data_IF_237495830493
#
_entry.id   IF_237495830493
#
_cell.length_a   1.000
_cell.length_b   1.000
_cell.length_c   1.000
_cell.angle_alpha   90.00
_cell.angle_beta   90.00
_cell.angle_gamma   90.00
#
_symmetry.space_group_name_H-M   'P 1'
#
loop_
_entity.id
_entity.type
_entity.pdbx_description
1 polymer ?
#
# COMPACT_ATOMS: atom_id res chain seq x y z
N UNK A 1 -8.35 -3.40 -8.31
CA UNK A 1 -8.44 -4.56 -7.61
C UNK A 1 -9.36 -4.13 -6.72
N UNK A 2 -10.04 -5.27 -6.37
CA UNK A 2 -11.19 -5.40 -5.70
C UNK A 2 -11.56 -6.31 -4.88
N UNK A 3 -11.29 -6.09 -3.59
CA UNK A 3 -11.05 -7.02 -2.63
C UNK A 3 -12.57 -7.79 -1.84
N UNK A 4 -12.42 -8.92 -1.45
CA UNK A 4 -13.50 -9.88 -0.97
C UNK A 4 -13.57 -9.53 1.04
N UNK A 5 -14.84 -9.47 1.70
CA UNK A 5 -14.54 -9.57 2.66
C UNK A 5 -13.70 -10.54 3.69
N UNK A 6 -13.03 -10.65 4.21
CA UNK A 6 -12.33 -11.73 5.34
C UNK A 6 -13.05 -11.94 6.18
N UNK A 7 -13.99 -11.92 6.65
CA UNK A 7 -15.47 -11.50 7.75
C UNK A 7 -16.61 -12.25 7.35
N UNK A 8 -17.46 -11.57 6.30
CA UNK A 8 -18.76 -12.74 5.70
C UNK A 8 -18.28 -12.68 4.13
N UNK A 9 -17.04 -12.76 3.86
CA UNK A 9 -16.43 -12.84 1.91
C UNK A 9 -17.78 -11.92 1.15
N UNK A 10 -18.54 -11.03 1.44
CA UNK A 10 -19.16 -9.78 0.69
C UNK A 10 -18.19 -9.23 0.23
N UNK A 11 -18.51 -9.04 -1.45
CA UNK A 11 -17.98 -8.16 -2.44
C UNK A 11 -17.45 -6.53 -1.60
N UNK A 12 -16.52 -6.27 -1.50
CA UNK A 12 -16.43 -4.82 -1.00
C UNK A 12 -16.55 -4.11 -2.03
N UNK A 13 -16.92 -2.99 -1.34
CA UNK A 13 -17.55 -1.93 -2.43
C UNK A 13 -15.79 -0.55 -2.19
N UNK A 14 -15.47 0.31 -3.16
CA UNK A 14 -14.17 0.94 -3.11
C UNK A 14 -14.88 2.85 -2.41
N UNK A 15 -14.66 2.93 -1.11
CA UNK A 15 -14.58 4.23 -1.04
C UNK A 15 -13.55 5.16 -1.02
N UNK A 16 -14.12 6.21 -1.99
CA UNK A 16 -12.81 7.35 -2.65
C UNK A 16 -12.91 8.45 -1.69
N UNK A 17 -13.69 8.60 -0.88
CA UNK A 17 -13.56 9.51 0.42
C UNK A 17 -11.84 9.35 1.63
N UNK A 18 -12.14 10.41 2.73
CA UNK A 18 -10.97 10.06 3.40
C UNK A 18 -10.72 9.42 3.75
N UNK A 19 -9.77 8.91 3.35
CA UNK A 19 -8.82 7.21 3.74
C UNK A 19 -9.21 6.35 2.90
N UNK A 20 -9.26 6.06 1.98
CA UNK A 20 -9.30 5.67 0.62
C UNK A 20 -9.15 4.08 0.69
N UNK A 21 -10.28 3.27 1.09
CA UNK A 21 -9.84 1.71 1.58
C UNK A 21 -11.30 1.34 1.11
N UNK A 22 -11.10 -0.24 0.78
CA UNK A 22 -12.44 -1.18 0.69
C UNK A 22 -13.32 -1.06 1.53
N UNK A 23 -14.63 -0.75 1.55
CA UNK A 23 -15.35 -1.14 2.54
C UNK A 23 -16.79 -2.31 2.38
N UNK A 24 -16.66 -3.68 3.93
CA UNK A 24 -17.78 -4.00 3.34
C UNK A 24 -19.13 -3.79 3.55
N UNK A 25 -19.98 -4.05 2.78
CA UNK A 25 -21.64 -3.33 3.20
C UNK A 25 -22.37 -4.19 3.98
N UNK A 26 -21.68 -5.36 4.23
CA UNK A 26 -22.73 -6.20 5.17
C UNK A 26 -21.69 -6.27 7.27
N UNK A 27 -20.77 -6.15 7.24
CA UNK A 27 -20.32 -5.81 8.42
C UNK A 27 -19.33 -4.47 8.29
N UNK A 28 -19.40 -3.57 7.66
CA UNK A 28 -18.25 -2.33 7.95
C UNK A 28 -16.95 -2.81 7.86
N UNK A 29 -16.17 -3.69 7.84
CA UNK A 29 -14.75 -3.69 8.14
C UNK A 29 -14.20 -3.35 6.58
N UNK A 30 -12.95 -2.35 7.07
CA UNK A 30 -12.03 -1.35 5.64
C UNK A 30 -10.98 -2.13 5.73
N UNK A 31 -11.19 -2.32 4.16
CA UNK A 31 -9.39 -2.84 3.60
C UNK A 31 -8.68 -1.64 3.27
N UNK A 32 -7.60 -1.84 3.46
CA UNK A 32 -6.76 -0.77 2.73
C UNK A 32 -5.27 -1.37 2.37
N UNK A 33 -5.13 -2.93 2.27
CA UNK A 33 -4.15 -3.35 2.01
C UNK A 33 -4.26 -3.23 0.20
N UNK A 34 -5.11 -3.02 -0.47
CA UNK A 34 -5.17 -3.13 -1.96
C UNK A 34 -5.05 -1.88 -2.14
N UNK A 35 -4.70 -1.26 -1.35
CA UNK A 35 -4.67 0.69 -1.64
C UNK A 35 -3.30 0.46 -1.10
N UNK A 36 -2.46 0.36 -0.60
CA UNK A 36 -1.08 0.98 0.33
C UNK A 36 -1.65 1.81 1.19
N UNK A 37 -2.85 2.70 0.99
CA UNK A 37 -3.01 3.76 2.03
C UNK A 37 -2.90 2.88 3.64
N UNK A 38 -2.71 1.93 4.17
CA UNK A 38 -2.65 1.47 5.40
C UNK A 38 -1.12 1.56 5.74
N UNK A 39 -0.21 1.66 5.03
CA UNK A 39 1.24 1.35 5.04
C UNK A 39 1.99 2.74 5.27
N UNK A 40 1.06 3.80 5.02
CA UNK A 40 2.30 5.20 5.24
C UNK A 40 2.44 5.18 6.70
N UNK A 41 3.65 5.74 6.92
CA UNK A 41 4.55 6.16 8.28
C UNK A 41 5.25 7.24 8.20
N UNK A 42 4.66 7.94 9.36
CA UNK A 42 5.71 9.10 9.48
C UNK A 42 7.08 9.22 9.02
N UNK A 43 7.35 10.37 8.53
CA UNK A 43 8.92 10.83 8.23
C UNK A 43 9.66 10.57 9.53
N UNK A 44 10.10 10.64 10.74
CA UNK A 44 9.90 10.25 11.85
C UNK A 44 10.85 8.47 11.83
N UNK A 45 9.27 8.35 11.92
CA UNK A 45 9.49 6.50 11.51
C UNK A 45 10.38 6.36 10.33
N UNK A 46 10.21 6.75 8.94
CA UNK A 46 11.23 6.84 8.47
C UNK A 46 12.79 6.94 8.68
N UNK A 47 12.62 7.61 9.15
CA UNK A 47 14.26 7.91 9.84
C UNK A 47 15.07 6.86 10.73
N UNK A 48 14.09 6.01 11.27
CA UNK A 48 14.22 5.33 12.34
C UNK A 48 14.94 4.00 11.66
N UNK A 49 14.34 3.76 10.20
CA UNK A 49 14.14 2.29 9.85
C UNK A 49 15.31 2.01 8.61
N UNK A 50 16.20 3.75 8.80
CA UNK A 50 17.38 3.97 8.18
C UNK A 50 18.70 3.11 8.61
N UNK A 51 18.93 2.60 9.91
CA UNK A 51 20.16 1.98 10.64
C UNK A 51 19.45 0.47 10.90
N UNK A 52 19.07 -0.25 10.16
CA UNK A 52 18.54 -1.26 10.27
C UNK A 52 19.36 -2.05 9.40
N UNK A 53 19.88 -3.50 9.33
CA UNK A 53 21.33 -4.53 8.94
C UNK A 53 20.03 -4.70 7.90
N UNK A 54 18.74 -4.66 7.72
CA UNK A 54 18.04 -5.98 6.84
C UNK A 54 17.58 -4.49 5.71
N UNK A 55 17.83 -3.33 5.64
CA UNK A 55 17.22 -2.05 4.87
C UNK A 55 18.26 -1.37 4.47
N UNK A 56 19.43 -1.88 3.29
CA UNK A 56 20.25 -1.14 3.00
C UNK A 56 20.12 -0.21 1.38
N UNK A 57 19.04 0.73 1.23
CA UNK A 57 18.95 1.46 0.00
C UNK A 57 19.67 1.80 -0.83
N UNK A 58 19.69 1.33 -1.97
CA UNK A 58 21.00 2.05 -3.08
C UNK A 58 19.95 3.51 -3.97
N UNK A 59 20.36 4.40 -3.11
CA UNK A 59 19.84 5.81 -3.86
C UNK A 59 20.40 6.22 -5.30
N UNK A 60 21.82 6.01 -4.79
CA UNK A 60 22.75 5.83 -6.14
C UNK A 60 22.79 5.33 -7.29
N UNK A 61 21.59 3.98 -7.01
CA UNK A 61 21.80 3.37 -8.77
C UNK A 61 21.57 3.50 -9.75
N UNK A 62 22.25 3.75 -10.88
CA UNK A 62 22.12 4.27 -11.91
C UNK A 62 20.49 3.71 -12.57
N UNK A 63 19.65 4.45 -13.17
CA UNK A 63 18.44 4.37 -13.90
C UNK A 63 18.66 3.86 -15.44
N UNK A 64 18.35 2.42 -15.51
CA UNK A 64 18.49 1.76 -16.16
C UNK A 64 17.44 1.91 -17.58
N UNK A 65 17.48 3.12 -17.80
CA UNK A 65 16.80 3.19 -19.24
C UNK A 65 16.51 2.07 -20.34
N UNK A 66 16.71 0.73 -19.99
CA UNK A 66 16.74 -0.19 -21.12
C UNK A 66 15.78 -0.63 -21.31
N UNK A 67 14.70 0.11 -22.06
CA UNK A 67 13.73 -0.92 -23.41
C UNK A 67 13.21 -0.11 -23.91
N UNK A 68 13.64 0.65 -25.09
CA UNK A 68 13.29 1.79 -26.06
C UNK A 68 14.49 1.04 -27.65
N UNK A 69 14.58 -0.05 -27.91
CA UNK A 69 15.21 -0.62 -29.05
C UNK A 69 13.78 -1.24 -29.96
N UNK A 70 13.87 -1.17 -31.26
CA UNK A 70 13.03 -1.41 -32.54
C UNK A 70 12.86 -2.87 -32.66
#
# INVERSE_FOLDING_TARGET
MRCGCPHCEAYMIQSETEGMACVCPSCGYRCNACLGTGTVISRERLKALKDTDWFTPQFDSPVSDEEDAP
#
